data_IF_148288894588
#
_entry.id   IF_148288894588
#
_cell.length_a   1.000
_cell.length_b   1.000
_cell.length_c   1.000
_cell.angle_alpha   90.00
_cell.angle_beta   90.00
_cell.angle_gamma   90.00
#
_symmetry.space_group_name_H-M   'P 1'
#
loop_
_entity.id
_entity.type
_entity.pdbx_description
1 polymer ?
#
# COMPACT_ATOMS: atom_id res chain seq x y z
N UNK A 1 -2.19 -3.59 2.12
CA UNK A 1 -1.62 -2.29 2.11
C UNK A 1 -1.30 -1.32 3.24
N UNK A 2 -0.08 -0.83 3.58
CA UNK A 2 0.11 -0.23 4.48
C UNK A 2 0.48 1.03 4.54
N UNK A 3 0.45 1.58 5.26
CA UNK A 3 0.34 3.41 5.08
C UNK A 3 0.80 3.88 6.58
N UNK A 4 1.35 4.80 6.50
CA UNK A 4 1.33 5.75 7.86
C UNK A 4 0.10 6.56 7.89
N UNK A 5 -1.21 6.07 9.26
CA UNK A 5 -2.28 6.62 9.43
C UNK A 5 -2.34 8.18 9.86
N UNK A 6 -1.26 8.22 10.80
CA UNK A 6 -0.85 9.81 11.43
C UNK A 6 -0.75 10.82 10.48
N UNK A 7 -0.33 10.92 8.81
CA UNK A 7 -0.01 11.38 7.92
C UNK A 7 -1.49 11.46 7.47
N UNK A 8 -2.14 12.49 7.61
CA UNK A 8 -3.33 12.58 6.25
C UNK A 8 -3.24 13.06 5.62
N UNK A 9 -2.01 13.29 4.65
CA UNK A 9 -1.78 12.96 2.53
C UNK A 9 -1.67 11.37 2.90
N UNK A 10 -1.30 10.88 3.53
CA UNK A 10 -0.69 9.51 3.45
C UNK A 10 -1.96 8.75 3.61
N UNK A 11 -3.05 8.68 4.39
CA UNK A 11 -4.17 8.25 4.52
C UNK A 11 -5.33 8.45 3.40
N UNK A 12 -5.07 8.79 2.63
CA UNK A 12 -5.73 9.31 1.17
C UNK A 12 -5.90 7.94 0.64
N UNK A 13 -4.71 7.58 -0.11
CA UNK A 13 -4.58 6.22 -0.62
C UNK A 13 -5.43 5.24 -0.23
N UNK A 14 -5.46 4.94 1.20
CA UNK A 14 -6.57 3.59 1.45
C UNK A 14 -7.65 3.84 1.48
N UNK A 15 -8.18 5.39 1.66
CA UNK A 15 -9.50 5.51 1.46
C UNK A 15 -10.10 5.06 0.03
N UNK A 16 -9.08 5.75 -1.10
CA UNK A 16 -9.47 5.71 -2.40
C UNK A 16 -9.30 4.57 -3.23
N UNK A 17 -8.02 3.61 -3.14
CA UNK A 17 -7.51 2.35 -3.87
C UNK A 17 -8.52 1.62 -3.94
N UNK A 18 -9.19 1.24 -2.93
CA UNK A 18 -10.24 0.27 -2.82
C UNK A 18 -11.26 0.55 -4.07
N UNK A 19 -11.30 1.74 -4.03
CA UNK A 19 -12.48 1.75 -5.66
C UNK A 19 -12.01 2.28 -7.05
N UNK A 20 -10.32 1.72 -6.97
CA UNK A 20 -9.61 2.02 -8.16
C UNK A 20 -9.25 -0.28 -8.52
N UNK A 21 -9.58 -0.95 -7.32
CA UNK A 21 -9.02 -2.09 -7.86
C UNK A 21 -10.43 -3.48 -7.71
N UNK A 22 -10.85 -4.22 -8.31
CA UNK A 22 -11.16 -5.14 -8.46
C UNK A 22 -11.71 -6.36 -7.13
N UNK A 23 -10.24 -6.03 -6.46
CA UNK A 23 -10.37 -7.07 -5.30
C UNK A 23 -10.06 -6.09 -3.99
N UNK A 24 -11.02 -7.03 -2.70
CA UNK A 24 -10.32 -6.42 -1.56
C UNK A 24 -9.33 -5.86 -1.07
N UNK A 25 -9.17 -4.88 -0.65
CA UNK A 25 -8.14 -3.93 -0.06
C UNK A 25 -7.80 -4.22 1.46
N UNK A 26 -7.12 -4.73 2.14
CA UNK A 26 -6.85 -4.30 3.41
C UNK A 26 -5.88 -3.35 3.69
N UNK A 27 -6.37 -2.26 4.19
CA UNK A 27 -5.77 -0.95 4.88
C UNK A 27 -5.11 -1.45 6.12
N UNK A 28 -3.36 -1.25 6.49
CA UNK A 28 -2.94 -1.39 7.77
C UNK A 28 -1.83 -0.31 8.29
N UNK A 29 -2.29 0.37 9.56
CA UNK A 29 -0.82 1.39 9.88
C UNK A 29 0.20 0.64 9.78
N UNK A 30 1.51 1.43 9.73
CA UNK A 30 2.78 1.39 10.03
C UNK A 30 3.14 1.56 11.51
N UNK A 31 2.26 2.31 12.01
CA UNK A 31 2.36 2.46 13.51
C UNK A 31 1.57 0.92 14.11
N UNK A 32 0.92 0.16 13.72
CA UNK A 32 0.25 -1.47 13.74
C UNK A 32 1.35 -2.09 15.11
N UNK A 33 1.21 -1.84 16.38
CA UNK A 33 3.00 -2.42 17.34
C UNK A 33 2.78 -3.86 16.67
N UNK A 34 1.58 -4.91 16.25
CA UNK A 34 1.55 -6.51 15.70
C UNK A 34 2.18 -6.46 14.71
N UNK A 35 2.61 -5.22 13.51
CA UNK A 35 2.64 -5.22 12.42
C UNK A 35 3.79 -6.06 11.64
N UNK A 36 5.14 -6.40 12.45
CA UNK A 36 5.88 -7.27 12.35
C UNK A 36 5.85 -8.32 12.72
N UNK A 37 5.32 -9.06 13.23
CA UNK A 37 5.17 -10.22 13.40
C UNK A 37 3.80 -10.85 12.55
N UNK A 38 2.66 -10.18 12.36
CA UNK A 38 1.25 -9.91 11.07
C UNK A 38 2.38 -10.40 9.67
N UNK A 39 3.33 -9.25 9.66
CA UNK A 39 3.88 -9.08 8.34
C UNK A 39 5.52 -9.41 8.28
N UNK A 40 6.07 -10.73 8.71
CA UNK A 40 7.35 -11.07 8.99
C UNK A 40 8.22 -10.37 7.90
N UNK A 41 8.16 -10.52 6.89
CA UNK A 41 8.62 -9.99 5.59
C UNK A 41 8.48 -8.71 5.11
N UNK A 42 8.04 -8.02 5.83
CA UNK A 42 7.48 -6.35 5.36
C UNK A 42 8.95 -5.84 5.45
N UNK A 43 9.49 -4.90 4.03
CA UNK A 43 10.09 -3.92 3.94
C UNK A 43 10.50 -3.12 5.38
N UNK A 44 11.88 -2.81 5.80
CA UNK A 44 12.22 -1.98 6.77
C UNK A 44 10.96 -0.66 6.75
N UNK A 45 11.65 -0.14 5.53
CA UNK A 45 11.36 1.35 4.92
C UNK A 45 9.51 1.21 5.64
N UNK A 46 9.29 0.42 5.43
CA UNK A 46 7.61 0.94 5.70
C UNK A 46 7.59 0.48 6.87
N UNK A 47 7.91 -0.82 7.76
CA UNK A 47 7.83 -0.95 9.27
C UNK A 47 8.60 0.78 10.18
N UNK A 48 9.35 1.20 9.41
CA UNK A 48 9.91 2.49 10.40
C UNK A 48 9.10 3.67 9.43
N UNK A 49 7.59 3.27 9.11
CA UNK A 49 6.86 4.57 8.58
C UNK A 49 7.47 5.06 7.10
N UNK A 50 8.47 5.11 6.75
CA UNK A 50 8.81 6.18 5.67
C UNK A 50 8.61 6.05 4.13
N UNK A 51 7.56 4.80 3.84
CA UNK A 51 7.33 4.60 2.65
C UNK A 51 5.84 3.91 2.75
N UNK A 52 4.63 4.37 2.13
CA UNK A 52 3.53 3.06 1.98
C UNK A 52 3.97 1.98 1.02
N UNK A 53 3.69 1.11 0.99
CA UNK A 53 3.41 -0.26 0.39
C UNK A 53 2.35 -0.90 0.26
N UNK A 54 2.56 -1.16 -0.97
CA UNK A 54 1.13 -2.64 -1.81
C UNK A 54 1.59 -3.69 -1.43
N UNK A 55 1.00 -4.58 -0.61
CA UNK A 55 1.17 -6.02 -0.86
C UNK A 55 0.18 -7.29 -1.20
N UNK A 56 0.69 -7.80 -1.86
CA UNK A 56 -0.26 -8.84 -2.51
C UNK A 56 0.21 -10.27 -1.62
N UNK A 57 -1.29 -10.86 -1.03
CA UNK A 57 -0.94 -12.47 -0.84
C UNK A 57 -1.29 -13.16 -1.52
N UNK A 58 -0.68 -14.01 -1.40
CA UNK A 58 -0.39 -15.12 -2.51
C UNK A 58 -0.55 -16.61 -2.35
N UNK A 59 -0.91 -17.54 -2.28
CA UNK A 59 -1.53 -18.73 -2.16
C UNK A 59 -0.80 -19.73 -1.26
N UNK A 60 0.23 -19.35 -1.00
CA UNK A 60 1.26 -19.93 -0.07
C UNK A 60 1.21 -19.55 1.31
N UNK A 61 0.74 -18.08 1.37
CA UNK A 61 0.39 -17.58 2.79
C UNK A 61 1.29 -16.04 2.47
N UNK A 62 2.41 -16.29 1.81
CA UNK A 62 3.56 -14.85 1.89
C UNK A 62 2.99 -13.75 1.10
N UNK A 63 3.19 -12.64 1.58
CA UNK A 63 2.82 -11.16 0.64
C UNK A 63 3.96 -10.65 0.03
N UNK A 64 3.95 -10.78 -1.09
CA UNK A 64 5.15 -10.15 -1.93
C UNK A 64 4.50 -8.42 -2.09
N UNK A 65 5.63 -7.58 -1.97
CA UNK A 65 5.67 -6.13 -1.15
C UNK A 65 6.38 -5.61 -2.58
N UNK A 66 5.46 -4.49 -2.41
CA UNK A 66 6.18 -3.47 -3.07
C UNK A 66 6.03 -1.85 -2.54
N UNK A 67 7.20 -1.23 -2.99
CA UNK A 67 6.97 0.17 -1.98
C UNK A 67 7.03 1.21 -2.67
N UNK A 68 6.15 2.63 -2.50
CA UNK A 68 6.01 3.80 -2.74
C UNK A 68 5.50 3.48 -4.28
N UNK A 69 6.15 4.31 -5.28
CA UNK A 69 5.27 4.12 -6.92
C UNK A 69 5.72 2.72 -7.54
N UNK A 70 6.20 1.91 -7.06
CA UNK A 70 6.40 0.41 -7.28
C UNK A 70 5.10 -0.41 -7.02
N UNK A 71 4.43 -0.05 -5.99
CA UNK A 71 3.00 -0.49 -5.44
C UNK A 71 2.51 -0.06 -6.80
N UNK A 72 2.63 0.36 -8.03
CA UNK A 72 1.34 0.05 -8.60
C UNK A 72 1.42 -1.31 -10.04
N UNK A 73 3.24 -1.92 -9.46
CA UNK A 73 3.13 -3.57 -10.11
C UNK A 73 2.50 -4.24 -9.53
N UNK A 74 2.11 -4.18 -8.37
CA UNK A 74 1.74 -5.29 -7.59
C UNK A 74 -0.31 -5.04 -7.64
N UNK A 75 -0.08 -3.58 -8.09
CA UNK A 75 -1.59 -3.44 -8.37
C UNK A 75 -2.08 -3.63 -10.18
N UNK A 76 -1.84 -3.58 -10.93
CA UNK A 76 -1.61 -3.91 -12.22
C UNK A 76 -2.82 -4.95 -12.96
N UNK A 77 -2.67 -5.74 -12.17
CA UNK A 77 -3.21 -7.19 -12.47
C UNK A 77 -4.64 -7.20 -12.02
N UNK A 78 -5.15 -5.97 -11.25
CA UNK A 78 -6.61 -5.86 -10.41
C UNK A 78 -7.04 -4.75 -10.61
N UNK A 79 -6.47 -3.69 -11.30
CA UNK A 79 -7.26 -2.72 -11.65
C UNK A 79 -8.31 -2.78 -12.09
N UNK A 80 -9.71 -1.52 -11.65
CA UNK A 80 -10.35 -1.33 -12.72
C UNK A 80 -9.68 -0.84 -14.28
N UNK A 81 -10.83 -0.92 -15.51
CA UNK A 81 -10.85 -0.30 -16.37
C UNK A 81 -10.73 1.06 -16.12
N UNK A 82 -9.91 2.02 -16.71
CA UNK A 82 -9.69 3.24 -17.05
C UNK A 82 -9.15 4.06 -15.30
N UNK A 83 -8.48 3.21 -14.06
CA UNK A 83 -8.35 3.49 -12.90
C UNK A 83 -7.00 3.95 -12.52
N UNK A 84 -5.80 3.52 -13.87
CA UNK A 84 -4.34 3.75 -13.72
C UNK A 84 -4.31 4.88 -13.46
N UNK A 85 -4.78 5.84 -13.97
CA UNK A 85 -4.19 7.54 -13.63
C UNK A 85 -4.74 7.82 -12.50
N UNK A 86 -5.48 7.69 -11.58
CA UNK A 86 -5.83 8.17 -9.92
C UNK A 86 -5.17 6.75 -9.40
N UNK A 87 -5.17 5.71 -9.49
CA UNK A 87 -3.91 4.44 -9.02
C UNK A 87 -2.42 5.23 -8.37
N UNK A 88 -1.80 5.97 -9.80
CA UNK A 88 -0.68 6.07 -9.57
C UNK A 88 -0.97 7.60 -9.33
N UNK A 89 -1.56 8.72 -8.86
CA UNK A 89 -1.59 9.78 -8.39
C UNK A 89 -1.42 9.25 -7.33
N UNK A 90 -2.34 8.65 -6.36
CA UNK A 90 -2.67 8.12 -4.91
C UNK A 90 -1.33 7.68 -4.51
N UNK A 91 -0.49 6.89 -5.31
CA UNK A 91 0.83 6.10 -5.21
C UNK A 91 1.65 7.61 -4.58
N UNK A 92 1.45 8.71 -5.45
CA UNK A 92 2.34 9.13 -5.91
C UNK A 92 2.46 10.33 -4.72
N UNK A 93 0.75 11.10 -4.66
CA UNK A 93 1.08 12.33 -3.13
C UNK A 93 1.44 10.91 -1.68
N UNK A 94 1.09 9.51 -1.56
CA UNK A 94 1.46 9.08 -0.35
C UNK A 94 3.11 8.75 -0.36
N UNK A 95 3.49 9.02 -1.55
CA UNK A 95 5.21 8.53 -1.18
C UNK A 95 6.04 9.72 -1.16
N UNK A 96 5.10 10.72 -1.89
CA UNK A 96 5.85 12.25 -1.39
C UNK A 96 5.52 13.16 -0.35
N UNK A 97 4.43 12.33 0.47
CA UNK A 97 4.62 13.00 1.62
C UNK A 97 5.19 12.22 2.65
N UNK A 98 6.36 11.49 2.17
CA UNK A 98 7.49 11.06 3.21
C UNK A 98 8.40 11.03 2.58
N UNK A 99 8.77 11.61 1.87
CA UNK A 99 10.10 12.06 1.23
C UNK A 99 10.62 13.56 2.32
#
# INVERSE_FOLDING_TARGET
MVHDAACAPCSRIARELPGCVTVRVRARSCHEPRLAEIYPNLPAAVAGCRAPAVGVLRTDGQVRWWTGMRGIVGLAPVLRPGALPVAVRLLREAAAARR
#
